data_IF_699140274914
#
_entry.id   IF_699140274914
#
_cell.length_a   1.000
_cell.length_b   1.000
_cell.length_c   1.000
_cell.angle_alpha   90.00
_cell.angle_beta   90.00
_cell.angle_gamma   90.00
#
_symmetry.space_group_name_H-M   'P 1'
#
loop_
_entity.id
_entity.type
_entity.pdbx_description
1 polymer ?
#
# COMPACT_ATOMS: atom_id res chain seq x y z
N UNK A 1 -35.12 18.95 -23.81
CA UNK A 1 -33.73 18.74 -24.04
C UNK A 1 -32.88 19.96 -23.22
N UNK A 2 -32.63 19.61 -22.28
CA UNK A 2 -31.66 20.61 -21.34
C UNK A 2 -30.28 19.94 -20.86
N UNK A 3 -29.31 20.07 -21.67
CA UNK A 3 -28.11 19.67 -22.03
C UNK A 3 -27.39 19.70 -20.76
N UNK A 4 -26.87 18.20 -20.53
CA UNK A 4 -25.52 18.02 -19.48
C UNK A 4 -24.22 18.21 -20.05
N UNK A 5 -23.46 19.37 -20.33
CA UNK A 5 -22.46 19.48 -20.33
C UNK A 5 -21.45 19.73 -19.09
N UNK A 6 -21.11 18.28 -18.97
CA UNK A 6 -20.19 17.35 -18.08
C UNK A 6 -18.84 16.79 -18.97
N UNK A 7 -17.70 17.86 -19.32
CA UNK A 7 -16.61 17.13 -19.68
C UNK A 7 -15.94 15.90 -18.50
N UNK A 8 -16.22 14.08 -18.99
CA UNK A 8 -15.91 13.69 -18.67
C UNK A 8 -14.65 12.75 -18.28
N UNK A 9 -14.14 13.35 -19.85
CA UNK A 9 -12.49 13.04 -19.39
C UNK A 9 -11.46 14.17 -19.38
N UNK A 10 -11.35 14.18 -17.95
CA UNK A 10 -9.77 14.40 -17.73
C UNK A 10 -9.60 13.53 -16.54
N UNK A 11 -8.01 13.03 -17.33
CA UNK A 11 -7.20 12.40 -15.65
C UNK A 11 -7.50 11.50 -15.15
N UNK A 12 -7.92 10.03 -15.92
CA UNK A 12 -8.08 8.57 -15.29
C UNK A 12 -6.80 8.23 -15.30
N UNK A 13 -5.50 8.88 -14.68
CA UNK A 13 -4.32 8.01 -14.82
C UNK A 13 -3.85 8.02 -13.56
N UNK A 14 -4.59 7.46 -12.53
CA UNK A 14 -3.83 7.01 -11.05
C UNK A 14 -4.51 5.42 -11.25
N UNK A 15 -3.82 4.61 -10.90
CA UNK A 15 -4.21 3.70 -10.50
C UNK A 15 -5.10 2.83 -9.53
N UNK A 16 -6.29 2.43 -10.19
CA UNK A 16 -6.99 1.54 -8.82
C UNK A 16 -6.19 0.62 -8.09
N UNK A 17 -7.02 0.33 -6.68
CA UNK A 17 -6.82 -0.94 -6.08
C UNK A 17 -6.77 -2.03 -6.81
N UNK A 18 -5.97 -3.34 -6.58
CA UNK A 18 -6.35 -4.36 -7.28
C UNK A 18 -6.65 -4.96 -5.39
N UNK A 19 -8.23 -5.93 -6.06
CA UNK A 19 -8.49 -7.01 -4.71
C UNK A 19 -7.64 -8.06 -4.31
N UNK A 20 -7.83 -8.43 -2.97
CA UNK A 20 -6.53 -9.11 -2.18
C UNK A 20 -7.97 -10.01 -1.69
N UNK A 21 -7.71 -10.66 -2.02
CA UNK A 21 -9.15 -12.81 -1.84
C UNK A 21 -10.20 -11.78 -1.95
N UNK A 22 -11.27 -11.69 -1.51
CA UNK A 22 -12.53 -10.95 -1.02
C UNK A 22 -12.38 -9.46 -0.42
N UNK A 23 -11.10 -8.83 -0.50
CA UNK A 23 -10.69 -7.39 0.38
C UNK A 23 -10.48 -6.65 -0.98
N UNK A 24 -11.17 -5.22 -0.80
CA UNK A 24 -10.45 -4.37 -1.71
C UNK A 24 -10.37 -3.41 -1.09
N UNK A 25 -9.22 -2.74 -0.99
CA UNK A 25 -9.61 -1.25 -1.02
C UNK A 25 -10.01 -0.41 -1.73
N UNK A 26 -10.70 1.13 -1.40
CA UNK A 26 -10.95 2.25 -2.11
C UNK A 26 -11.00 3.21 -1.80
N UNK A 27 -10.47 4.38 -2.50
CA UNK A 27 -9.77 5.78 -2.44
C UNK A 27 -11.31 6.58 -3.17
N UNK A 28 -11.99 6.92 -1.92
CA UNK A 28 -12.84 7.92 -1.87
C UNK A 28 -12.73 9.20 -2.69
N UNK A 29 -11.73 9.46 -2.66
CA UNK A 29 -11.34 10.89 -3.24
C UNK A 29 -11.03 10.43 -4.82
N UNK A 30 -10.65 9.12 -4.97
CA UNK A 30 -10.61 9.14 -6.53
C UNK A 30 -11.61 8.33 -7.35
N UNK A 31 -12.43 7.72 -7.02
CA UNK A 31 -13.86 6.67 -7.11
C UNK A 31 -14.30 7.67 -7.84
N UNK A 32 -14.67 7.23 -9.08
CA UNK A 32 -15.62 8.17 -9.94
C UNK A 32 -16.88 7.83 -9.68
N UNK A 33 -17.23 7.65 -8.59
CA UNK A 33 -18.97 7.58 -8.02
C UNK A 33 -19.40 9.36 -7.82
N UNK A 34 -20.69 9.41 -8.05
CA UNK A 34 -21.47 10.96 -7.73
C UNK A 34 -21.90 10.92 -6.19
N UNK A 35 -21.36 12.17 -5.42
CA UNK A 35 -22.22 12.44 -4.21
C UNK A 35 -20.98 12.79 -3.29
N UNK A 36 -21.63 13.22 -1.80
CA UNK A 36 -20.95 13.63 -0.57
C UNK A 36 -19.63 12.16 -0.26
N UNK A 37 -19.12 12.38 0.58
CA UNK A 37 -17.99 11.17 1.13
C UNK A 37 -18.97 10.01 1.86
N UNK A 38 -20.27 10.52 2.60
CA UNK A 38 -20.99 9.73 2.94
C UNK A 38 -21.97 8.86 2.02
N UNK A 39 -22.86 9.60 0.81
CA UNK A 39 -23.31 8.60 0.03
C UNK A 39 -22.32 7.98 -0.77
N UNK A 40 -21.20 8.35 -0.60
CA UNK A 40 -20.22 7.37 -1.18
C UNK A 40 -20.18 6.14 -0.54
N UNK A 41 -20.03 6.35 0.63
CA UNK A 41 -19.94 4.83 1.66
C UNK A 41 -21.74 4.42 1.16
N UNK A 42 -22.44 4.56 1.46
CA UNK A 42 -24.12 4.37 1.09
C UNK A 42 -24.16 3.22 -0.25
N UNK A 43 -23.44 4.10 -1.65
CA UNK A 43 -23.27 3.70 -2.59
C UNK A 43 -22.59 2.41 -2.59
N UNK A 44 -21.43 2.13 -1.81
CA UNK A 44 -20.60 1.19 -1.71
C UNK A 44 -21.66 -0.19 -1.00
N UNK A 45 -22.05 0.42 -0.21
CA UNK A 45 -22.46 -0.56 0.91
C UNK A 45 -24.10 -1.25 -0.04
N UNK A 46 -24.86 -0.28 -0.69
CA UNK A 46 -25.63 -0.66 -1.62
C UNK A 46 -25.41 -2.06 -2.25
N UNK A 47 -24.03 -1.99 -2.66
CA UNK A 47 -23.76 -3.17 -4.07
C UNK A 47 -23.04 -4.09 -3.39
N UNK A 48 -23.43 -4.50 -2.19
CA UNK A 48 -23.21 -5.29 -1.49
C UNK A 48 -22.17 -5.51 -0.65
N UNK A 49 -21.09 -4.39 -0.57
CA UNK A 49 -20.16 -4.74 0.44
C UNK A 49 -20.27 -4.27 1.57
N UNK A 50 -19.03 -4.65 2.30
CA UNK A 50 -19.04 -4.17 4.19
C UNK A 50 -17.84 -3.02 4.01
N UNK A 51 -18.46 -2.34 4.46
CA UNK A 51 -16.89 -1.67 4.90
C UNK A 51 -16.68 -1.87 6.33
N UNK A 52 -15.17 -2.24 6.00
CA UNK A 52 -14.49 -3.35 7.26
C UNK A 52 -13.65 -2.06 8.33
N UNK A 53 -12.80 -1.10 7.43
CA UNK A 53 -12.22 -0.70 8.09
C UNK A 53 -11.70 1.22 7.46
N UNK A 54 -11.81 1.99 7.85
CA UNK A 54 -11.83 3.33 7.60
C UNK A 54 -9.62 3.72 8.20
N UNK A 55 -9.16 2.95 8.54
CA UNK A 55 -7.76 2.97 9.14
C UNK A 55 -7.10 1.94 8.70
N UNK A 56 -6.83 1.35 7.30
CA UNK A 56 -6.92 -0.23 6.94
C UNK A 56 -5.34 -0.11 7.74
N UNK A 57 -4.25 0.78 7.97
CA UNK A 57 -2.87 0.08 8.49
C UNK A 57 -3.10 0.21 10.34
N UNK A 58 -3.61 1.52 11.17
CA UNK A 58 -3.19 1.72 12.11
C UNK A 58 -4.00 -0.03 13.29
N UNK A 59 -4.63 -0.79 12.43
CA UNK A 59 -5.40 -1.76 13.11
C UNK A 59 -4.73 -2.90 13.23
N UNK A 60 -3.83 -3.19 11.33
CA UNK A 60 -3.18 -4.15 11.39
C UNK A 60 -2.10 -4.44 12.16
N UNK A 61 -1.33 -3.33 12.92
CA UNK A 61 -0.31 -3.09 13.30
C UNK A 61 -0.06 -3.74 14.32
N UNK A 62 -1.33 -3.64 15.29
CA UNK A 62 -1.31 -4.02 16.70
C UNK A 62 -1.15 -6.28 16.42
N UNK A 63 -1.48 -6.55 15.72
CA UNK A 63 -1.66 -7.75 15.79
C UNK A 63 -0.83 -8.68 14.79
N UNK A 64 0.29 -7.86 13.83
CA UNK A 64 1.50 -7.99 13.24
C UNK A 64 2.44 -8.99 13.78
N UNK A 65 2.58 -8.62 15.31
CA UNK A 65 3.77 -9.07 16.21
C UNK A 65 3.42 -10.43 16.64
N UNK A 66 2.56 -11.14 16.14
CA UNK A 66 2.31 -12.71 16.11
C UNK A 66 3.39 -13.28 15.57
N UNK A 67 3.63 -12.64 14.72
CA UNK A 67 4.16 -13.70 13.45
C UNK A 67 5.31 -14.05 13.31
N UNK A 68 5.59 -15.77 12.88
CA UNK A 68 7.13 -16.10 13.20
C UNK A 68 8.10 -15.34 11.91
N UNK A 69 9.30 -15.42 11.88
CA UNK A 69 10.15 -15.30 10.94
C UNK A 69 10.62 -16.47 10.67
N UNK A 70 10.74 -16.50 9.39
CA UNK A 70 11.69 -17.16 8.24
C UNK A 70 12.17 -16.88 7.28
N UNK A 71 13.44 -17.05 6.66
CA UNK A 71 13.98 -16.41 5.34
C UNK A 71 13.32 -17.17 4.44
N UNK A 72 12.89 -16.25 3.31
CA UNK A 72 12.16 -17.07 2.09
C UNK A 72 10.65 -17.25 2.41
N UNK A 73 10.14 -17.34 3.39
CA UNK A 73 8.63 -17.28 3.56
C UNK A 73 7.70 -16.90 2.33
N UNK A 74 6.74 -17.87 2.13
CA UNK A 74 6.33 -17.44 1.16
C UNK A 74 4.80 -16.52 1.47
N UNK A 75 4.16 -16.02 0.69
CA UNK A 75 2.72 -14.91 1.09
C UNK A 75 2.05 -15.90 1.50
N UNK A 76 1.68 -17.44 0.77
CA UNK A 76 0.77 -18.27 1.88
C UNK A 76 0.75 -18.32 2.98
N UNK A 77 1.89 -18.12 3.73
CA UNK A 77 2.37 -18.89 4.85
C UNK A 77 2.26 -17.99 5.78
N UNK A 78 2.23 -16.57 5.90
CA UNK A 78 1.36 -15.31 6.12
C UNK A 78 -0.14 -15.78 7.03
N UNK A 79 -0.14 -15.15 8.13
CA UNK A 79 0.48 -14.62 9.48
C UNK A 79 1.15 -15.58 9.91
N UNK A 80 1.12 -16.88 10.23
CA UNK A 80 1.72 -17.90 10.51
C UNK A 80 3.55 -17.70 10.34
N UNK A 81 4.00 -17.71 9.48
CA UNK A 81 5.15 -17.55 9.08
C UNK A 81 5.27 -16.05 8.29
N UNK A 82 6.64 -15.59 8.45
CA UNK A 82 7.00 -14.41 7.61
C UNK A 82 8.47 -14.12 6.89
N UNK A 83 8.35 -13.56 5.83
CA UNK A 83 10.03 -12.76 5.67
C UNK A 83 9.37 -11.44 5.39
N UNK A 84 10.32 -10.67 5.32
CA UNK A 84 10.42 -9.15 5.53
C UNK A 84 9.33 -8.71 4.60
N UNK A 85 9.28 -9.05 3.33
CA UNK A 85 8.56 -8.51 2.00
C UNK A 85 7.43 -9.29 1.97
N UNK A 86 7.17 -10.69 2.51
CA UNK A 86 5.23 -11.62 2.49
C UNK A 86 4.95 -10.90 3.49
N UNK A 87 5.63 -9.95 4.98
CA UNK A 87 5.34 -9.92 6.19
C UNK A 87 4.17 -8.41 5.52
N UNK A 88 5.09 -7.62 4.47
CA UNK A 88 4.23 -6.11 4.35
C UNK A 88 3.25 -6.72 3.64
N UNK A 89 3.27 -7.45 2.60
CA UNK A 89 2.52 -8.04 1.08
C UNK A 89 1.62 -8.39 2.64
N UNK A 90 1.76 -9.48 3.19
CA UNK A 90 0.37 -9.95 4.33
C UNK A 90 -0.42 -8.29 4.92
N UNK A 91 -0.03 -7.43 5.55
CA UNK A 91 -0.37 -6.33 6.61
C UNK A 91 -1.24 -5.79 5.03
N UNK A 92 -0.75 -5.14 4.02
CA UNK A 92 -1.25 -4.76 2.97
C UNK A 92 -2.61 -5.09 2.17
N UNK A 93 -2.67 -6.45 2.17
CA UNK A 93 -3.46 -7.55 1.80
C UNK A 93 -4.62 -7.24 2.67
N UNK A 94 -4.43 -7.66 4.13
CA UNK A 94 -5.47 -7.64 5.19
C UNK A 94 -6.16 -5.86 4.55
N UNK A 95 -5.45 -4.75 4.43
CA UNK A 95 -6.32 -3.68 4.14
C UNK A 95 -6.34 -3.75 2.71
N UNK A 96 -6.73 -5.09 1.94
CA UNK A 96 -7.47 -5.03 0.71
C UNK A 96 -6.22 -4.38 -0.17
N UNK A 97 -5.22 -4.07 0.01
CA UNK A 97 -4.09 -3.45 -0.97
C UNK A 97 -3.19 -4.72 -1.42
N UNK A 98 -3.72 -4.92 -2.95
CA UNK A 98 -2.54 -6.12 -3.46
C UNK A 98 -1.23 -4.84 -4.01
N UNK A 99 -0.07 -5.78 -3.28
CA UNK A 99 1.19 -5.46 -3.81
C UNK A 99 1.72 -6.63 -3.89
N UNK A 100 3.47 -6.32 -5.29
CA UNK A 100 4.30 -7.54 -4.99
C UNK A 100 5.02 -8.62 -4.07
N UNK A 101 5.25 -8.91 -4.20
CA UNK A 101 6.12 -10.62 -3.49
C UNK A 101 7.26 -9.80 -2.99
N UNK A 102 8.31 -9.23 -4.26
CA UNK A 102 9.66 -9.03 -3.76
C UNK A 102 10.03 -7.78 -2.96
N UNK A 103 10.76 -7.15 -1.96
CA UNK A 103 10.85 -5.76 -1.65
C UNK A 103 11.43 -4.76 -2.49
N UNK A 104 12.27 -5.29 -3.66
CA UNK A 104 12.83 -4.37 -5.01
C UNK A 104 11.32 -3.80 -5.33
N UNK A 105 10.59 -5.58 -6.19
CA UNK A 105 9.30 -5.04 -6.60
C UNK A 105 8.48 -4.15 -5.80
N UNK A 106 8.79 -4.22 -4.73
CA UNK A 106 7.39 -3.18 -3.71
C UNK A 106 7.84 -2.30 -3.80
N UNK A 107 8.93 -1.71 -3.79
CA UNK A 107 9.70 -0.24 -3.79
C UNK A 107 9.25 0.45 -4.78
N UNK A 108 9.23 -0.41 -6.42
CA UNK A 108 9.18 -0.07 -7.58
C UNK A 108 7.78 0.18 -7.95
N UNK A 109 6.76 -0.64 -6.91
CA UNK A 109 5.49 -0.97 -7.51
C UNK A 109 4.65 0.53 -7.56
N UNK A 110 3.90 0.49 -8.68
CA UNK A 110 3.22 1.61 -8.75
C UNK A 110 1.94 1.50 -9.22
N UNK A 111 1.19 0.26 -9.00
CA UNK A 111 -0.28 -0.16 -9.49
C UNK A 111 -0.54 0.35 -10.58
N UNK A 112 -1.70 -0.23 -11.11
CA UNK A 112 -2.02 0.23 -12.11
C UNK A 112 -2.11 1.75 -13.10
N UNK A 113 -1.43 2.44 -13.06
CA UNK A 113 -1.30 3.86 -13.51
C UNK A 113 -0.90 4.70 -12.98
N UNK A 114 -0.46 4.29 -11.57
CA UNK A 114 0.80 4.84 -11.22
C UNK A 114 2.23 4.92 -11.90
N UNK A 115 2.53 6.65 -12.65
CA UNK A 115 3.19 6.59 -12.63
C UNK A 115 3.78 7.08 -10.61
N UNK A 116 4.92 6.78 -10.24
CA UNK A 116 5.12 6.99 -9.50
C UNK A 116 5.54 8.36 -9.21
N UNK A 117 4.42 8.40 -7.82
CA UNK A 117 4.42 9.83 -7.80
C UNK A 117 6.31 10.57 -7.37
N UNK A 118 6.69 11.28 -8.30
CA UNK A 118 7.78 10.67 -9.41
C UNK A 118 8.21 9.86 -10.15
N UNK A 119 7.73 9.60 -11.23
CA UNK A 119 8.90 9.37 -12.54
C UNK A 119 10.21 10.46 -12.10
N UNK A 120 10.63 10.58 -10.90
CA UNK A 120 11.55 11.46 -10.62
C UNK A 120 12.50 12.03 -12.00
N UNK A 121 12.79 12.72 -12.63
CA UNK A 121 14.08 13.45 -12.96
C UNK A 121 14.33 13.54 -12.05
N UNK A 122 14.77 12.45 -10.73
CA UNK A 122 14.96 13.29 -9.53
C UNK A 122 13.76 13.37 -8.47
N UNK A 123 13.50 12.58 -7.48
CA UNK A 123 14.03 12.43 -6.36
C UNK A 123 13.99 10.87 -6.07
N UNK A 124 14.86 9.97 -6.45
CA UNK A 124 15.74 9.53 -5.10
C UNK A 124 15.91 10.76 -4.07
N UNK A 125 15.27 10.07 -2.96
CA UNK A 125 16.45 10.80 -1.69
C UNK A 125 17.95 10.37 -2.57
N UNK A 126 17.97 11.81 -2.59
CA UNK A 126 19.71 11.77 -2.43
C UNK A 126 20.26 11.10 -2.36
N UNK A 127 21.62 10.75 -2.61
CA UNK A 127 23.00 10.36 -2.01
C UNK A 127 23.38 11.41 -0.85
N UNK A 128 22.48 12.61 -1.02
CA UNK A 128 22.54 13.38 0.38
C UNK A 128 20.81 14.24 0.41
N UNK A 129 20.07 13.13 1.08
CA UNK A 129 19.30 14.29 1.54
C UNK A 129 19.52 14.28 3.07
N UNK A 130 19.48 15.85 2.93
CA UNK A 130 19.29 16.36 4.78
C UNK A 130 18.62 16.03 5.31
N UNK A 131 19.02 15.59 6.66
CA UNK A 131 17.84 15.59 7.83
C UNK A 131 16.01 15.69 7.92
N UNK A 132 16.21 16.84 6.93
CA UNK A 132 14.71 17.85 6.77
C UNK A 132 13.89 17.10 5.62
N UNK A 133 14.62 16.28 4.75
CA UNK A 133 13.66 15.41 3.63
C UNK A 133 12.99 14.34 4.04
N UNK A 134 13.32 13.69 5.05
CA UNK A 134 13.06 12.69 6.05
C UNK A 134 11.44 12.93 7.06
N UNK A 135 11.65 14.42 6.93
CA UNK A 135 10.43 14.74 7.62
C UNK A 135 8.58 14.59 7.03
N UNK A 136 8.38 13.99 5.87
CA UNK A 136 7.31 13.71 5.10
C UNK A 136 7.44 12.40 5.11
N UNK A 137 8.32 11.03 6.06
CA UNK A 137 7.94 9.55 6.19
C UNK A 137 6.87 9.55 6.94
N UNK A 138 5.39 9.09 6.85
CA UNK A 138 4.45 9.06 7.46
C UNK A 138 4.07 7.49 7.67
N UNK A 139 2.80 7.25 8.73
CA UNK A 139 2.57 6.28 9.06
C UNK A 139 2.05 5.43 7.88
N UNK A 140 2.13 3.80 7.77
CA UNK A 140 1.84 2.97 6.95
C UNK A 140 2.90 3.14 5.45
N UNK A 141 3.62 4.48 5.47
CA UNK A 141 4.48 4.01 4.28
C UNK A 141 5.69 2.61 4.38
N UNK A 142 6.22 2.45 3.56
CA UNK A 142 7.14 1.18 3.48
C UNK A 142 8.33 1.88 3.06
N UNK A 143 9.41 1.44 4.13
CA UNK A 143 10.76 1.67 3.83
C UNK A 143 11.51 0.62 3.68
N UNK A 144 12.57 1.07 2.50
CA UNK A 144 13.96 0.02 1.93
C UNK A 144 15.15 0.31 2.47
N UNK A 145 15.80 -0.83 2.45
CA UNK A 145 17.30 -1.04 2.63
C UNK A 145 18.03 -2.09 2.19
N UNK A 146 18.99 -1.75 1.87
CA UNK A 146 20.13 -2.62 1.70
C UNK A 146 20.36 -3.10 2.74
N UNK A 147 20.48 -5.04 2.77
CA UNK A 147 20.49 -5.86 3.75
C UNK A 147 21.70 -6.88 3.43
N UNK A 148 22.02 -7.87 3.98
CA UNK A 148 23.02 -8.73 3.64
C UNK A 148 22.92 -9.83 2.48
N UNK A 149 21.57 -9.81 1.39
CA UNK A 149 21.49 -10.56 0.42
C UNK A 149 20.71 -9.03 -0.69
N UNK A 150 20.79 -8.65 -1.23
CA UNK A 150 20.41 -7.66 -2.02
C UNK A 150 19.17 -8.24 -3.11
N UNK A 151 18.21 -7.60 -3.53
CA UNK A 151 18.09 -8.18 -4.78
C UNK A 151 18.14 -7.01 -5.83
N UNK A 152 18.47 -6.81 -7.02
CA UNK A 152 18.78 -5.89 -8.19
C UNK A 152 18.25 -6.29 -9.54
N UNK A 153 18.09 -5.35 -10.14
CA UNK A 153 17.63 -5.06 -11.66
C UNK A 153 18.84 -5.12 -12.94
N UNK A 154 19.33 -3.96 -12.52
CA UNK A 154 20.53 -3.33 -13.25
C UNK A 154 21.76 -2.85 -12.33
N UNK A 155 21.78 -2.19 -11.39
CA UNK A 155 22.52 -2.03 -10.54
C UNK A 155 22.72 -2.43 -9.15
N UNK A 156 23.35 -3.43 -8.59
CA UNK A 156 23.69 -4.03 -7.71
C UNK A 156 23.66 -2.21 -6.54
N UNK A 157 24.31 -1.31 -6.70
CA UNK A 157 24.34 -0.44 -5.84
C UNK A 157 23.21 0.19 -5.19
N UNK A 158 21.64 -0.33 -6.04
CA UNK A 158 20.31 0.20 -6.23
C UNK A 158 19.42 -1.08 -5.20
N UNK A 159 20.10 -1.95 -4.97
CA UNK A 159 19.38 -2.90 -4.57
C UNK A 159 19.15 -3.03 -3.50
N UNK A 160 18.04 -3.96 -2.92
CA UNK A 160 16.66 -3.47 -2.02
C UNK A 160 17.15 -5.45 -1.28
N UNK A 161 17.11 -5.21 0.11
CA UNK A 161 17.29 -6.05 1.14
C UNK A 161 16.73 -6.28 1.70
N UNK A 162 16.23 -5.10 2.24
CA UNK A 162 15.59 -5.66 3.41
C UNK A 162 13.62 -4.33 3.12
N UNK A 163 12.64 -4.47 3.69
CA UNK A 163 12.15 -3.84 3.71
C UNK A 163 11.12 -3.39 5.26
N UNK A 164 10.54 -2.83 5.76
CA UNK A 164 9.84 -2.27 7.09
C UNK A 164 8.66 -1.05 6.79
N UNK A 165 7.36 -1.30 7.52
CA UNK A 165 6.35 -0.18 7.70
C UNK A 165 6.68 0.44 8.93
N UNK A 166 6.43 2.15 8.72
CA UNK A 166 6.61 2.98 9.47
C UNK A 166 5.10 2.28 10.37
N UNK A 167 5.64 2.45 11.39
CA UNK A 167 4.64 2.85 12.71
C UNK A 167 3.79 3.95 13.31
N UNK A 168 5.25 4.96 13.08
CA UNK A 168 4.89 6.20 13.85
C UNK A 168 5.93 7.10 12.84
N UNK A 169 6.23 8.25 13.80
CA UNK A 169 7.22 9.26 13.31
C UNK A 169 8.83 8.75 14.34
N UNK A 170 8.87 7.33 14.95
CA UNK A 170 9.83 7.11 15.36
C UNK A 170 10.29 5.96 15.31
N UNK A 171 9.13 4.79 14.48
CA UNK A 171 9.52 3.35 14.97
C UNK A 171 8.81 2.66 13.22
N UNK A 172 9.44 1.68 12.94
CA UNK A 172 9.28 0.91 11.73
C UNK A 172 9.21 -0.93 12.24
N UNK A 173 7.88 -1.34 11.63
CA UNK A 173 7.90 -2.55 12.45
C UNK A 173 8.54 -3.75 10.90
N UNK A 174 9.14 -4.79 11.02
CA UNK A 174 9.47 -5.76 9.88
C UNK A 174 10.07 -6.80 10.95
N UNK A 175 9.76 -8.05 9.79
CA UNK A 175 10.33 -9.27 9.92
C UNK A 175 12.00 -9.33 9.85
N UNK A 176 13.13 -9.14 11.04
CA UNK A 176 14.24 -8.80 11.07
C UNK A 176 14.73 -9.65 10.49
N UNK A 177 14.79 -10.94 11.33
CA UNK A 177 15.62 -11.93 11.58
C UNK A 177 15.37 -12.90 12.24
N UNK A 178 15.90 -14.29 11.63
CA UNK A 178 16.29 -15.92 12.79
C UNK A 178 15.88 -15.41 14.39
N UNK A 179 16.89 -14.26 14.64
CA UNK A 179 17.11 -14.06 16.21
C UNK A 179 15.87 -13.22 16.99
N UNK A 180 15.67 -12.15 16.52
CA UNK A 180 15.06 -11.01 16.85
C UNK A 180 13.07 -11.40 16.21
N UNK A 181 12.94 -11.75 15.38
CA UNK A 181 11.42 -12.44 14.94
C UNK A 181 10.83 -10.74 14.07
N UNK A 182 9.22 -10.71 14.53
CA UNK A 182 8.98 -9.08 13.72
C UNK A 182 8.70 -8.49 15.33
N UNK A 183 9.76 -7.39 14.85
CA UNK A 183 9.55 -6.45 16.17
C UNK A 183 9.59 -4.64 15.60
N UNK A 184 9.65 -4.16 16.25
CA UNK A 184 9.78 -2.72 15.90
C UNK A 184 11.21 -2.19 16.19
N UNK A 185 11.73 -1.11 14.90
CA UNK A 185 12.91 -0.78 15.69
C UNK A 185 13.09 0.61 15.05
N UNK A 186 13.84 1.73 15.74
CA UNK A 186 14.21 2.82 15.46
C UNK A 186 14.27 3.04 14.38
N UNK A 187 12.92 4.10 13.64
CA UNK A 187 12.96 4.71 12.32
C UNK A 187 15.07 5.04 11.44
N UNK A 188 14.98 5.81 12.44
CA UNK A 188 16.48 6.09 12.25
C UNK A 188 17.64 5.26 11.78
N UNK A 189 17.16 4.23 12.15
CA UNK A 189 18.43 2.51 11.59
C UNK A 189 17.88 2.36 9.68
N UNK A 190 16.42 2.22 9.52
CA UNK A 190 16.52 2.41 8.32
C UNK A 190 16.39 3.92 7.39
N UNK A 191 16.70 5.18 8.29
CA UNK A 191 17.18 6.04 7.39
C UNK A 191 18.74 6.61 7.43
N UNK A 192 19.40 5.26 7.64
CA UNK A 192 20.77 5.69 7.44
C UNK A 192 21.41 5.65 6.46
N UNK A 193 22.01 6.64 6.20
CA UNK A 193 22.18 7.11 4.37
C UNK A 193 23.20 5.83 3.08
N UNK A 194 23.77 5.51 4.01
CA UNK A 194 24.49 3.67 3.30
C UNK A 194 23.62 2.84 2.59
N UNK A 195 22.60 2.91 3.67
CA UNK A 195 21.71 2.04 3.43
C UNK A 195 20.17 1.81 3.12
N UNK A 196 20.24 3.12 3.15
CA UNK A 196 18.89 3.66 2.56
C UNK A 196 18.64 2.89 1.20
N UNK A 197 17.14 2.67 0.88
CA UNK A 197 17.12 2.50 -0.63
C UNK A 197 15.75 3.32 -1.49
N UNK A 198 15.38 3.80 -0.28
CA UNK A 198 13.62 4.57 -0.62
C UNK A 198 12.91 4.52 0.38
N UNK A 199 11.13 5.45 -0.16
CA UNK A 199 10.00 5.26 1.02
C UNK A 199 8.99 4.98 -0.21
N UNK A 200 7.89 3.99 0.18
CA UNK A 200 6.63 4.34 -0.95
C UNK A 200 5.67 4.16 0.19
N UNK A 201 4.95 5.32 -0.05
CA UNK A 201 3.63 5.27 0.16
C UNK A 201 2.45 4.47 -0.71
N UNK A 202 1.63 3.61 -0.09
CA UNK A 202 0.83 2.87 -0.67
C UNK A 202 -0.78 3.46 -0.39
N UNK A 203 -0.98 4.50 0.87
CA UNK A 203 -2.03 4.89 0.81
C UNK A 203 -2.08 6.08 0.98
N UNK A 204 -3.02 7.23 -0.25
CA UNK A 204 -3.01 8.36 -0.02
C UNK A 204 -3.40 9.40 1.41
N UNK A 205 -2.57 10.78 1.81
CA UNK A 205 -2.79 11.14 3.03
C UNK A 205 -3.49 11.73 3.13
N UNK A 206 -3.95 12.44 1.90
CA UNK A 206 -4.88 13.75 1.11
C UNK A 206 -6.56 13.08 1.18
N UNK A 207 -6.63 11.83 0.72
CA UNK A 207 -8.04 11.23 0.75
C UNK A 207 -7.93 10.21 1.68
N UNK A 208 -9.69 9.51 2.03
CA UNK A 208 -9.98 8.79 2.78
C UNK A 208 -10.24 7.75 2.25
N UNK A 209 -8.86 6.39 2.39
CA UNK A 209 -9.18 5.00 2.15
C UNK A 209 -9.92 3.97 2.43
N UNK A 210 -10.73 3.26 2.18
CA UNK A 210 -11.78 2.47 2.88
C UNK A 210 -11.15 1.05 2.88
N UNK A 211 -10.80 0.08 3.72
CA UNK A 211 -10.85 -1.55 3.25
C UNK A 211 -12.84 -1.95 3.51
N UNK A 212 -12.75 -3.06 1.81
CA UNK A 212 -13.89 -3.55 1.57
C UNK A 212 -14.10 -4.77 1.55
N UNK A 213 -15.41 -5.71 2.40
CA UNK A 213 -15.33 -6.93 1.44
C UNK A 213 -15.86 -6.94 0.88
N UNK A 214 -15.73 -7.65 -0.11
CA UNK A 214 -16.83 -7.33 -1.82
C UNK A 214 -17.39 -8.49 -1.26
N UNK A 215 -18.77 -8.40 -2.56
CA UNK A 215 -19.98 -9.42 -2.15
C UNK A 215 -19.18 -10.28 -2.39
N UNK A 216 -19.78 -11.76 -1.88
CA UNK A 216 -19.23 -13.53 -2.31
C UNK A 216 -19.34 -13.82 -3.73
N UNK A 217 -20.99 -13.45 -4.15
CA UNK A 217 -21.56 -13.36 -5.51
C UNK A 217 -21.08 -12.77 -6.46
N UNK A 218 -20.24 -11.76 -6.55
CA UNK A 218 -19.44 -10.99 -7.53
C UNK A 218 -18.06 -11.13 -7.19
N UNK A 219 -17.55 -11.10 -8.33
CA UNK A 219 -15.72 -11.33 -8.45
C UNK A 219 -15.58 -9.58 -8.80
N UNK A 220 -14.75 -9.20 -7.90
CA UNK A 220 -14.20 -7.87 -8.16
C UNK A 220 -13.08 -7.33 -7.98
N UNK A 221 -12.15 -7.54 -9.67
CA UNK A 221 -10.29 -7.43 -9.51
C UNK A 221 -9.96 -6.07 -8.97
N UNK A 222 -10.63 -5.35 -9.29
CA UNK A 222 -10.08 -4.07 -8.85
C UNK A 222 -10.99 -2.59 -8.33
N UNK A 223 -10.97 -1.87 -7.72
CA UNK A 223 -11.45 -1.00 -7.08
C UNK A 223 -12.51 -0.19 -7.91
N UNK A 224 -12.54 -0.05 -9.48
CA UNK A 224 -13.16 0.24 -10.82
C UNK A 224 -14.15 -0.69 -10.68
N UNK A 225 -14.27 -1.81 -10.89
CA UNK A 225 -15.24 -3.00 -11.03
C UNK A 225 -16.47 -2.48 -9.77
N UNK A 226 -16.09 -1.77 -8.70
CA UNK A 226 -17.01 -1.46 -7.53
C UNK A 226 -17.81 0.12 -8.09
N UNK A 227 -17.21 0.70 -8.98
CA UNK A 227 -17.95 1.90 -9.33
C UNK A 227 -18.77 1.25 -10.69
N UNK A 228 -18.54 0.32 -11.18
CA UNK A 228 -19.33 0.07 -12.36
C UNK A 228 -20.66 -0.73 -12.06
N UNK A 229 -20.51 -1.48 -10.73
CA UNK A 229 -21.23 -1.98 -10.18
C UNK A 229 -22.13 -1.35 -9.32
N UNK A 230 -22.00 0.32 -9.11
CA UNK A 230 -22.70 1.22 -8.67
C UNK A 230 -23.21 1.83 -9.71
N UNK A 231 -22.79 2.20 -10.61
CA UNK A 231 -23.33 2.89 -11.63
C UNK A 231 -24.37 2.39 -12.38
N UNK A 232 -24.37 0.97 -11.93
CA UNK A 232 -25.83 0.45 -12.89
C UNK A 232 -26.79 -0.22 -11.84
N UNK A 233 -26.58 0.68 -11.17
CA UNK A 233 -28.04 0.97 -10.02
C UNK A 233 -28.36 2.23 -9.63
N UNK A 234 -27.70 3.35 -10.24
CA UNK A 234 -28.28 4.73 -10.52
C UNK A 234 -28.92 4.70 -11.64
N UNK A 235 -28.81 3.78 -13.08
CA UNK A 235 -29.84 3.61 -13.97
C UNK A 235 -30.88 2.93 -13.96
#
# INVERSE_FOLDING_TARGET
MSGFSGSWFSNGGGGSYRAVGSRCAVDLGRILIPGSLEGKREAIESVGCTIVSDDPIAELMTTARSCVWRRGARASEAPSVVDCSSFTKWIFGQAGIWIPRRSIQQRDWVGNGGHAVNPAPLFFVKKWCWMNDRDDVRTGDLVFVSGWRDYYDTDPAQGVGHVGVVTNDRTVIHAANSRLGVIESPIAEFLYIDRFRGVRRMIPTDHAVLTLETPPEREVETEDDLRWMILQRLT
#
